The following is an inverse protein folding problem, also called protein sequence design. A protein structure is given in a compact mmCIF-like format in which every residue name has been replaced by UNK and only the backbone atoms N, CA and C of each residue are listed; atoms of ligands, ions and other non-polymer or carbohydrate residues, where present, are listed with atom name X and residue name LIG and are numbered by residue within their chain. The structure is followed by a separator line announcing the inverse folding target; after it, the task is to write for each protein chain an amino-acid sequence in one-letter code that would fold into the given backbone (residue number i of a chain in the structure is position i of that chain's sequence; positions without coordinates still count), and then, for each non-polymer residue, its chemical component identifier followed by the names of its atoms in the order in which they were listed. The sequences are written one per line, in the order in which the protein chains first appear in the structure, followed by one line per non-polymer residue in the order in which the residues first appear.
data_IF_489748172154
#
_entry.id   IF_489748172154
#
_cell.length_a   1.000
_cell.length_b   1.000
_cell.length_c   1.000
_cell.angle_alpha   90.00
_cell.angle_beta   90.00
_cell.angle_gamma   90.00
#
_symmetry.space_group_name_H-M   'P 1'
#
loop_
_entity.id
_entity.type
_entity.pdbx_description
1 polymer ?
#
# COMPACT_ATOMS: atom_id res chain seq x y z
N UNK A 1 5.14 8.06 14.40
CA UNK A 1 6.60 8.45 13.51
C UNK A 1 6.85 9.63 13.80
N UNK A 2 6.46 10.95 13.44
CA UNK A 2 7.14 12.71 13.58
C UNK A 2 7.81 12.78 15.15
N UNK A 3 6.22 11.78 16.08
CA UNK A 3 6.77 12.11 17.34
C UNK A 3 8.28 10.84 18.10
N UNK A 4 8.92 10.06 17.05
CA UNK A 4 9.44 9.19 17.58
C UNK A 4 10.96 10.12 16.29
N UNK A 5 10.80 11.48 15.89
CA UNK A 5 11.60 11.96 15.32
C UNK A 5 11.70 11.78 13.82
N UNK A 6 11.03 11.04 12.99
CA UNK A 6 10.92 10.91 11.30
C UNK A 6 10.37 11.73 10.89
N UNK A 7 11.32 11.98 9.88
CA UNK A 7 10.39 13.02 9.09
C UNK A 7 9.38 11.92 7.92
N UNK A 8 8.06 12.50 8.40
CA UNK A 8 6.97 11.61 7.62
C UNK A 8 6.10 12.60 6.94
N UNK A 9 5.38 12.01 5.81
CA UNK A 9 4.36 12.67 4.83
C UNK A 9 3.51 11.57 5.06
N UNK A 10 1.66 12.16 5.33
CA UNK A 10 1.02 11.31 4.95
C UNK A 10 0.22 11.87 3.93
N UNK A 11 -0.05 11.25 2.53
CA UNK A 11 -0.67 11.36 1.30
C UNK A 11 -1.41 10.18 0.98
N UNK A 12 -2.62 10.31 0.20
CA UNK A 12 -3.22 8.89 -0.33
C UNK A 12 -2.90 8.33 -1.21
N UNK A 13 -2.97 7.22 -1.07
CA UNK A 13 -2.14 6.38 -2.41
C UNK A 13 -2.58 6.73 -3.95
N UNK A 14 -3.39 6.72 -4.07
CA UNK A 14 -3.72 7.76 -5.73
C UNK A 14 -2.88 8.66 -5.98
N UNK A 15 -1.99 9.76 -5.06
CA UNK A 15 -0.90 10.60 -4.99
C UNK A 15 0.28 10.03 -5.10
N UNK A 16 0.49 8.80 -4.65
CA UNK A 16 2.26 8.48 -5.15
C UNK A 16 2.07 7.81 -6.32
N UNK A 17 3.45 7.88 -6.81
CA UNK A 17 3.65 7.84 -8.03
C UNK A 17 4.64 6.62 -8.13
N UNK A 18 4.92 5.32 -8.58
CA UNK A 18 5.58 4.32 -8.89
C UNK A 18 6.95 4.67 -8.67
N UNK A 19 7.62 5.52 -9.33
CA UNK A 19 8.81 6.56 -9.18
C UNK A 19 9.35 6.82 -8.27
N UNK A 20 7.94 7.44 -7.77
CA UNK A 20 8.28 7.93 -6.18
C UNK A 20 8.45 6.81 -5.03
N UNK A 21 7.97 5.84 -5.08
CA UNK A 21 7.82 4.57 -4.48
C UNK A 21 9.30 3.75 -4.63
N UNK A 22 9.75 3.68 -6.07
CA UNK A 22 10.66 3.18 -6.65
C UNK A 22 12.36 4.08 -5.89
N UNK A 23 12.15 5.70 -5.79
CA UNK A 23 13.28 5.87 -5.16
C UNK A 23 12.80 6.21 -3.68
N UNK A 24 11.90 5.68 -2.59
CA UNK A 24 11.94 5.34 -1.43
C UNK A 24 12.82 4.45 -0.77
N UNK A 25 13.09 4.91 0.76
CA UNK A 25 14.06 3.66 0.99
C UNK A 25 12.79 3.17 1.97
N UNK A 26 11.35 3.93 2.70
CA UNK A 26 10.80 3.39 3.48
C UNK A 26 9.38 4.00 2.85
N UNK A 27 8.08 2.42 3.62
CA UNK A 27 7.00 3.30 2.72
C UNK A 27 6.03 2.19 3.86
N UNK A 28 5.04 3.48 4.60
CA UNK A 28 3.66 2.70 5.26
C UNK A 28 2.87 3.03 4.38
N UNK A 29 2.25 1.53 3.87
CA UNK A 29 0.69 1.81 3.69
C UNK A 29 -0.33 1.69 4.37
N UNK A 30 -1.34 2.12 5.14
CA UNK A 30 -2.57 1.45 5.56
C UNK A 30 -3.81 1.69 4.29
N UNK A 31 -4.44 1.26 4.49
CA UNK A 31 -5.86 0.71 3.56
C UNK A 31 -6.46 -0.35 3.88
N UNK A 32 -7.85 0.00 4.07
CA UNK A 32 -8.75 -1.08 3.99
C UNK A 32 -9.34 -1.59 2.66
N UNK A 33 -10.02 -2.74 2.89
CA UNK A 33 -10.93 -3.53 1.76
C UNK A 33 -12.19 -3.12 1.63
N UNK A 34 -12.57 -2.41 0.47
CA UNK A 34 -13.96 -2.10 -0.18
C UNK A 34 -14.79 -3.07 -1.06
N UNK A 35 -16.21 -3.09 -0.68
CA UNK A 35 -17.05 -3.86 -1.60
C UNK A 35 -16.76 -5.76 -0.93
N UNK A 36 -16.63 -6.39 -2.43
CA UNK A 36 -15.81 -7.84 -2.45
C UNK A 36 -14.57 -7.96 -2.37
N UNK A 37 -13.56 -6.98 -1.90
CA UNK A 37 -12.29 -7.37 -1.31
C UNK A 37 -10.90 -6.62 -2.83
N UNK A 38 -11.82 -5.46 -2.88
CA UNK A 38 -11.03 -4.55 -3.64
C UNK A 38 -10.50 -3.48 -2.71
N UNK A 39 -9.48 -2.29 -3.59
CA UNK A 39 -8.85 -1.36 -3.00
C UNK A 39 -9.44 0.16 -2.93
N UNK A 40 -10.08 0.43 -1.67
CA UNK A 40 -11.24 1.54 -2.10
C UNK A 40 -10.40 2.53 -3.30
N UNK A 41 -11.56 3.65 -2.98
CA UNK A 41 -11.37 4.95 -4.59
C UNK A 41 -9.73 5.58 -4.71
N UNK A 42 -9.64 5.54 -3.20
CA UNK A 42 -8.32 6.63 -2.99
C UNK A 42 -7.09 5.48 -3.10
N UNK A 43 -7.11 4.77 -3.39
CA UNK A 43 -6.09 3.60 -3.54
C UNK A 43 -5.76 2.78 -4.95
N UNK A 44 -6.98 2.76 -5.37
CA UNK A 44 -7.26 1.91 -6.78
C UNK A 44 -6.53 2.20 -7.62
N UNK A 45 -6.14 3.12 -8.01
CA UNK A 45 -5.31 3.88 -9.56
C UNK A 45 -3.99 3.64 -8.88
N UNK A 46 -3.21 3.63 -7.50
CA UNK A 46 -1.93 3.28 -7.18
C UNK A 46 -1.74 2.08 -7.36
N UNK A 47 -2.32 0.87 -6.90
CA UNK A 47 -2.89 -0.23 -6.90
C UNK A 47 -2.82 -1.11 -8.53
N UNK A 48 -3.51 -0.15 -9.53
CA UNK A 48 -3.33 -0.48 -10.81
C UNK A 48 -1.72 -0.39 -11.43
N UNK A 49 -1.07 0.95 -10.92
CA UNK A 49 0.11 1.60 -11.47
C UNK A 49 0.60 0.42 -10.84
N UNK A 50 0.99 -0.09 -9.59
CA UNK A 50 2.23 -0.76 -9.32
C UNK A 50 1.96 -2.12 -9.86
N UNK A 51 0.62 -2.66 -10.43
CA UNK A 51 0.52 -4.61 -10.98
C UNK A 51 0.90 -4.23 -12.53
N UNK A 52 0.56 -3.03 -12.82
CA UNK A 52 0.91 -2.73 -14.25
C UNK A 52 2.26 -3.01 -15.28
N UNK A 53 3.52 -2.80 -14.00
CA UNK A 53 5.00 -2.65 -14.40
C UNK A 53 5.81 -3.65 -13.10
N UNK A 54 6.32 -4.72 -13.66
CA UNK A 54 7.52 -5.29 -12.60
C UNK A 54 8.65 -4.34 -12.26
N UNK A 55 8.54 -3.80 -11.05
CA UNK A 55 9.31 -2.68 -10.61
C UNK A 55 9.97 -3.82 -9.35
N UNK A 56 11.47 -3.42 -9.24
CA UNK A 56 12.28 -4.07 -8.52
C UNK A 56 11.73 -3.52 -7.18
N UNK A 57 11.82 -3.57 -6.08
CA UNK A 57 11.44 -2.42 -4.47
C UNK A 57 12.42 -3.36 -3.30
N UNK A 58 13.48 -4.31 -3.79
CA UNK A 58 14.32 -5.00 -3.16
C UNK A 58 14.93 -4.53 -1.59
N UNK A 59 15.25 -2.97 -1.83
CA UNK A 59 15.78 -2.29 -1.00
C UNK A 59 14.26 -0.95 -0.22
N UNK A 60 13.50 -1.68 -0.78
CA UNK A 60 12.00 -0.74 0.28
C UNK A 60 11.96 -1.58 1.91
N UNK A 61 12.13 -0.75 2.83
CA UNK A 61 11.53 -0.76 3.77
C UNK A 61 10.05 -0.69 3.77
N UNK A 62 9.00 -1.47 4.02
CA UNK A 62 7.61 -1.53 3.85
C UNK A 62 6.97 -1.91 5.23
N UNK A 63 5.89 -1.44 5.20
CA UNK A 63 5.00 -2.01 6.08
C UNK A 63 3.01 -1.67 5.70
N UNK A 64 2.60 -2.24 5.98
CA UNK A 64 1.32 -2.71 5.55
C UNK A 64 0.67 -2.42 7.03
N UNK A 65 -0.44 -1.85 7.04
CA UNK A 65 -1.71 -2.00 8.26
C UNK A 65 -2.57 -2.12 7.37
N UNK A 66 -3.45 -3.43 7.08
CA UNK A 66 -4.91 -3.26 6.98
C UNK A 66 -6.08 -3.21 8.05
N UNK A 67 -6.86 -2.96 6.89
CA UNK A 67 -8.25 -2.37 7.88
C UNK A 67 -9.62 -3.04 7.06
N UNK A 68 -9.94 -4.06 7.97
CA UNK A 68 -11.49 -5.17 7.80
C UNK A 68 -12.10 -5.79 8.58
N UNK A 69 -13.11 -6.38 8.08
CA UNK A 69 -14.18 -6.86 8.65
C UNK A 69 -14.10 -8.37 8.71
N UNK A 70 -13.80 -9.33 9.90
CA UNK A 70 -13.84 -10.63 9.70
C UNK A 70 -14.90 -11.36 9.29
N UNK A 71 -16.18 -10.28 9.17
CA UNK A 71 -17.43 -10.90 8.86
C UNK A 71 -17.40 -11.19 7.40
N UNK A 72 -16.37 -10.87 6.96
CA UNK A 72 -16.41 -10.53 4.76
C UNK A 72 -15.66 -11.88 4.82
N UNK A 73 -15.30 -12.92 3.94
CA UNK A 73 -14.19 -13.84 2.96
C UNK A 73 -13.46 -13.31 3.14
N UNK A 74 -13.38 -11.78 2.33
CA UNK A 74 -11.94 -11.55 2.00
C UNK A 74 -11.53 -10.58 2.98
N UNK A 75 -11.56 -10.91 3.98
CA UNK A 75 -10.54 -10.08 5.06
C UNK A 75 -9.06 -9.42 4.71
N UNK A 76 -9.35 -8.53 5.31
CA UNK A 76 -8.24 -7.54 5.02
C UNK A 76 -7.49 -7.56 3.24
N UNK A 77 -8.60 -7.98 2.40
CA UNK A 77 -7.37 -8.86 1.47
C UNK A 77 -6.96 -7.58 0.12
N UNK A 78 -7.10 -6.44 0.49
CA UNK A 78 -6.51 -5.23 -0.29
C UNK A 78 -4.94 -5.00 0.47
N UNK A 79 -5.18 -4.90 1.61
CA UNK A 79 -3.91 -5.03 2.17
C UNK A 79 -3.03 -6.31 2.18
N UNK A 80 -3.66 -7.42 2.15
CA UNK A 80 -2.74 -8.51 1.99
C UNK A 80 -2.08 -8.70 0.60
N UNK A 81 -2.53 -8.50 -0.66
CA UNK A 81 -2.33 -8.22 -1.81
C UNK A 81 -0.87 -7.00 -2.63
N UNK A 82 -1.13 -5.60 -1.06
CA UNK A 82 -0.21 -5.13 -1.61
C UNK A 82 1.13 -5.32 -0.39
N UNK A 83 0.71 -6.00 0.40
CA UNK A 83 1.79 -6.91 1.08
C UNK A 83 2.98 -7.65 -0.03
N UNK A 84 1.75 -8.83 -0.35
CA UNK A 84 2.65 -9.77 -1.37
C UNK A 84 3.07 -8.72 -2.35
N UNK A 85 2.88 -7.98 -2.74
CA UNK A 85 3.27 -7.25 -3.72
C UNK A 85 4.28 -6.12 -3.53
N UNK A 86 4.32 -5.94 -2.49
CA UNK A 86 5.97 -5.43 -1.79
C UNK A 86 6.94 -5.94 -1.67
N UNK A 87 6.79 -7.33 -1.00
CA UNK A 87 7.68 -8.24 -1.03
C UNK A 87 7.94 -8.83 -2.14
N UNK A 88 7.38 -8.87 -3.42
CA UNK A 88 7.97 -9.94 -4.91
C UNK A 88 9.11 -9.02 -5.19
#
# INVERSE_FOLDING_TARGET
CQAAGFAVEARELNQIGVDELRAATHFLAVTSTFGDGEFPDNAALFWNALTAQDIPLDHLSFAVLALGDIGYDLFCNAGRLLDERLEA
#
